data_IF_720807957398
#
_entry.id   IF_720807957398
#
_cell.length_a   1.000
_cell.length_b   1.000
_cell.length_c   1.000
_cell.angle_alpha   90.00
_cell.angle_beta   90.00
_cell.angle_gamma   90.00
#
_symmetry.space_group_name_H-M   'P 1'
#
loop_
_entity.id
_entity.type
_entity.pdbx_description
1 polymer ?
#
# COMPACT_ATOMS: atom_id res chain seq x y z
N UNK A 1 2.09 -21.76 13.90
CA UNK A 1 2.19 -21.76 12.49
C UNK A 1 2.16 -20.58 12.40
N UNK A 2 2.53 -20.15 11.45
CA UNK A 2 3.10 -18.31 11.09
C UNK A 2 1.48 -18.29 9.96
N UNK A 3 0.74 -16.56 10.19
CA UNK A 3 -0.29 -16.54 9.34
C UNK A 3 0.61 -16.82 7.74
N UNK A 4 -0.64 -16.63 7.06
CA UNK A 4 -0.66 -16.76 5.48
C UNK A 4 -2.03 -15.87 5.69
N UNK A 5 -1.53 -15.06 4.17
CA UNK A 5 -2.03 -14.42 3.57
C UNK A 5 -2.20 -14.73 1.91
N UNK A 6 -3.27 -14.46 0.94
CA UNK A 6 -3.00 -14.24 -0.52
C UNK A 6 -2.58 -13.16 -1.13
N UNK A 7 -1.83 -13.14 -2.21
CA UNK A 7 -1.03 -11.49 -2.74
C UNK A 7 -1.38 -12.82 -4.70
N UNK A 8 -1.12 -11.63 -5.05
CA UNK A 8 -0.73 -11.64 -6.35
C UNK A 8 0.38 -11.63 -7.14
N UNK A 9 0.70 -12.91 -7.24
CA UNK A 9 2.24 -13.34 -7.76
C UNK A 9 2.96 -12.92 -9.35
N UNK A 10 3.70 -12.17 -9.45
CA UNK A 10 4.51 -12.22 -10.84
C UNK A 10 5.59 -13.34 -11.38
N UNK A 11 5.05 -14.30 -11.97
CA UNK A 11 5.96 -15.04 -12.41
C UNK A 11 6.96 -15.47 -13.34
N UNK A 12 6.47 -14.59 -14.57
CA UNK A 12 6.96 -14.25 -15.86
C UNK A 12 6.19 -13.48 -16.49
N UNK A 13 6.80 -12.91 -17.54
CA UNK A 13 5.90 -12.00 -18.61
C UNK A 13 5.08 -12.75 -18.70
N UNK A 14 3.27 -12.62 -19.01
CA UNK A 14 2.29 -13.01 -19.87
C UNK A 14 1.65 -13.59 -18.28
N UNK A 15 2.50 -14.10 -17.21
CA UNK A 15 1.91 -15.05 -16.09
C UNK A 15 2.31 -14.72 -14.88
N UNK A 16 0.60 -14.27 -14.13
CA UNK A 16 0.81 -14.21 -12.69
C UNK A 16 -0.26 -15.42 -11.86
N UNK A 17 -0.05 -15.30 -11.03
CA UNK A 17 -0.81 -16.62 -9.79
C UNK A 17 -1.12 -15.54 -8.39
N UNK A 18 -2.15 -16.35 -8.00
CA UNK A 18 -2.42 -16.11 -6.70
C UNK A 18 -1.87 -17.01 -5.72
N UNK A 19 -1.06 -16.62 -4.54
CA UNK A 19 -0.17 -17.61 -3.64
C UNK A 19 -0.36 -17.46 -2.74
N UNK A 20 -0.30 -18.16 -1.51
CA UNK A 20 -0.13 -18.39 -0.16
C UNK A 20 1.49 -17.86 0.17
N UNK A 21 1.53 -16.64 0.68
CA UNK A 21 2.46 -15.98 1.67
C UNK A 21 2.21 -15.35 3.04
N UNK A 22 4.20 -15.42 3.88
CA UNK A 22 3.33 -15.22 4.80
C UNK A 22 2.57 -13.92 4.80
N UNK A 23 1.74 -13.23 6.09
CA UNK A 23 0.90 -12.45 6.05
C UNK A 23 1.59 -11.32 6.48
N UNK A 24 1.57 -10.18 6.14
CA UNK A 24 1.72 -9.04 6.48
C UNK A 24 2.00 -8.47 8.22
N UNK A 25 3.49 -8.28 8.44
CA UNK A 25 3.37 -7.66 10.11
C UNK A 25 4.41 -6.32 10.24
N UNK A 26 4.41 -6.01 11.53
CA UNK A 26 5.09 -4.28 11.28
C UNK A 26 6.28 -5.29 11.52
N UNK A 27 7.42 -4.44 11.40
CA UNK A 27 9.00 -4.63 11.35
C UNK A 27 9.62 -3.57 11.97
N UNK A 28 8.92 -2.51 12.47
CA UNK A 28 9.19 -1.06 13.06
C UNK A 28 8.26 -0.65 13.55
N UNK A 29 8.51 0.33 14.88
CA UNK A 29 7.70 1.14 15.56
C UNK A 29 6.63 2.01 14.88
N UNK A 30 6.99 2.38 13.72
CA UNK A 30 6.43 3.41 12.70
C UNK A 30 5.61 2.90 11.92
N UNK A 31 5.34 1.66 11.54
CA UNK A 31 4.52 0.67 10.88
C UNK A 31 3.20 0.60 11.17
N UNK A 32 2.39 0.60 10.30
CA UNK A 32 0.68 -0.20 10.15
C UNK A 32 0.89 -1.87 9.25
N UNK A 33 -0.30 -2.36 9.89
CA UNK A 33 -0.61 -2.92 9.05
C UNK A 33 -1.97 -3.15 8.67
N UNK A 34 -2.12 -2.59 7.19
CA UNK A 34 -4.19 -2.52 6.72
C UNK A 34 -4.54 -3.91 6.06
N UNK A 35 -5.64 -3.87 6.70
CA UNK A 35 -6.37 -5.26 5.56
C UNK A 35 -6.76 -4.45 4.81
N UNK A 36 -6.80 -5.21 3.22
CA UNK A 36 -7.34 -4.39 1.69
C UNK A 36 -8.47 -4.77 1.78
N UNK A 37 -9.03 -3.27 1.69
CA UNK A 37 -10.90 -3.22 1.22
C UNK A 37 -10.46 -2.88 -0.32
N UNK A 38 -9.93 -2.56 -0.97
CA UNK A 38 -9.71 -2.13 -2.64
C UNK A 38 -8.08 -2.23 -3.08
N UNK A 39 -8.30 -2.45 -3.97
CA UNK A 39 -6.27 -2.53 -4.83
C UNK A 39 -7.05 -2.63 -6.24
N UNK A 40 -6.35 -2.10 -7.43
CA UNK A 40 -6.49 -1.93 -8.55
C UNK A 40 -4.98 -2.34 -9.26
N UNK A 41 -4.93 -2.29 -10.67
CA UNK A 41 -4.48 -2.89 -11.44
C UNK A 41 -4.01 -1.05 -12.32
N UNK A 42 -2.81 -0.76 -12.38
CA UNK A 42 -2.08 0.43 -12.98
C UNK A 42 -1.77 -0.24 -14.31
N UNK A 43 -1.75 0.87 -15.32
CA UNK A 43 -1.34 0.93 -16.34
C UNK A 43 0.07 0.19 -16.30
N UNK A 44 0.86 1.02 -15.28
CA UNK A 44 2.56 0.74 -14.96
C UNK A 44 2.83 -0.84 -14.54
N UNK A 45 1.62 -1.65 -14.31
CA UNK A 45 2.03 -3.27 -13.98
C UNK A 45 2.07 -3.88 -15.40
N UNK A 46 1.40 -3.13 -16.43
CA UNK A 46 1.36 -3.50 -17.60
C UNK A 46 2.61 -3.69 -17.84
N UNK A 47 3.33 -3.21 -17.97
CA UNK A 47 4.94 -2.83 -18.61
C UNK A 47 5.70 -4.56 -18.39
N UNK A 48 5.65 -4.94 -17.24
CA UNK A 48 6.64 -5.65 -16.46
C UNK A 48 5.37 -7.01 -16.95
N UNK A 49 4.67 -7.44 -17.08
CA UNK A 49 3.60 -7.90 -17.37
C UNK A 49 3.63 -8.49 -18.74
N UNK A 50 3.52 -7.52 -19.47
CA UNK A 50 4.32 -7.63 -21.11
C UNK A 50 5.62 -8.20 -21.65
N UNK A 51 6.49 -7.83 -20.29
CA UNK A 51 8.09 -8.42 -20.76
C UNK A 51 8.76 -6.86 -21.25
N UNK A 52 8.24 -5.52 -20.81
CA UNK A 52 8.66 -4.65 -21.70
C UNK A 52 9.54 -3.84 -20.49
N UNK A 53 9.48 -4.11 -19.21
CA UNK A 53 10.60 -3.89 -18.16
C UNK A 53 10.89 -4.87 -17.13
N UNK A 54 12.16 -4.93 -16.98
CA UNK A 54 12.36 -6.21 -15.39
C UNK A 54 11.64 -5.74 -14.33
N UNK A 55 10.78 -7.23 -14.05
CA UNK A 55 10.12 -7.17 -12.10
C UNK A 55 11.09 -8.76 -12.12
N UNK A 56 11.26 -9.16 -10.34
CA UNK A 56 11.47 -10.34 -10.23
C UNK A 56 10.58 -10.70 -10.11
N UNK A 57 11.02 -12.24 -10.78
CA UNK A 57 10.16 -13.25 -10.53
C UNK A 57 9.83 -14.34 -9.48
N UNK A 58 8.53 -14.22 -9.10
CA UNK A 58 8.30 -14.82 -7.59
C UNK A 58 8.02 -13.55 -6.86
N UNK A 59 7.90 -12.59 -7.55
CA UNK A 59 7.68 -10.78 -6.50
C UNK A 59 5.79 -10.73 -6.10
N UNK A 60 5.71 -10.06 -5.55
CA UNK A 60 4.50 -9.45 -5.03
C UNK A 60 4.52 -8.34 -6.05
N UNK A 61 3.27 -7.87 -6.47
CA UNK A 61 2.86 -7.10 -7.04
C UNK A 61 1.99 -5.73 -6.59
N UNK A 62 1.42 -4.78 -7.42
CA UNK A 62 0.70 -3.83 -7.06
C UNK A 62 1.27 -2.66 -6.12
N UNK A 63 0.67 -1.37 -6.23
CA UNK A 63 1.76 -0.03 -5.58
C UNK A 63 0.09 0.81 -5.66
N UNK A 64 -1.38 0.42 -5.09
CA UNK A 64 -2.44 1.09 -5.24
C UNK A 64 -3.58 0.78 -4.08
N UNK A 65 -3.92 1.19 -3.00
CA UNK A 65 -4.83 0.54 -1.75
C UNK A 65 -5.14 1.65 -0.80
N UNK A 66 -6.43 1.31 -0.67
CA UNK A 66 -7.31 2.01 0.51
C UNK A 66 -7.67 0.52 1.28
N UNK A 67 -7.64 0.38 3.10
CA UNK A 67 -7.54 -0.37 3.81
C UNK A 67 -8.17 0.24 4.86
N UNK A 68 -8.63 -0.95 5.61
CA UNK A 68 -8.59 -0.55 7.25
C UNK A 68 -7.69 -1.04 8.13
N UNK A 69 -6.85 -0.28 9.11
CA UNK A 69 -5.86 -0.27 9.99
C UNK A 69 -6.03 -1.74 10.79
N UNK A 70 -5.41 -2.45 11.15
CA UNK A 70 -5.24 -4.02 11.42
C UNK A 70 -4.91 -3.61 12.95
N UNK A 71 -3.27 -3.57 12.62
CA UNK A 71 -2.11 -2.81 13.67
C UNK A 71 -1.21 -1.94 13.24
N UNK A 72 -1.27 -1.16 14.70
CA UNK A 72 -0.24 -0.29 14.85
C UNK A 72 1.31 -0.29 15.16
N UNK A 73 2.26 0.13 14.92
CA UNK A 73 3.61 -0.34 16.04
C UNK A 73 3.60 1.03 17.17
N UNK A 74 4.16 1.19 18.23
CA UNK A 74 4.11 2.01 19.41
C UNK A 74 4.52 3.38 18.99
N UNK A 75 4.73 4.07 18.08
CA UNK A 75 5.25 5.42 17.68
C UNK A 75 4.58 6.01 16.55
N UNK A 76 3.60 5.25 16.21
CA UNK A 76 2.08 5.76 15.20
C UNK A 76 1.06 6.29 16.00
N UNK A 77 1.26 8.02 15.52
CA UNK A 77 0.08 8.97 16.36
C UNK A 77 -1.35 9.35 16.04
N UNK A 78 -1.03 8.90 14.11
CA UNK A 78 -1.84 9.55 13.00
C UNK A 78 -3.56 8.23 13.25
N UNK A 79 -2.99 7.60 13.71
CA UNK A 79 -3.98 6.57 13.30
C UNK A 79 -4.15 5.48 14.01
N UNK A 80 -5.23 4.47 14.34
CA UNK A 80 -5.47 3.42 15.23
C UNK A 80 -5.69 2.19 14.29
N UNK A 81 -5.95 1.03 15.27
CA UNK A 81 -7.07 0.15 14.50
C UNK A 81 -7.96 0.26 14.36
N UNK A 82 -9.27 -0.18 13.42
CA UNK A 82 -10.36 0.39 12.56
C UNK A 82 -10.39 1.46 11.83
N UNK A 83 -9.20 2.69 11.96
CA UNK A 83 -9.29 3.60 11.04
C UNK A 83 -9.33 3.42 9.37
N UNK A 84 -9.95 3.90 9.06
CA UNK A 84 -10.00 3.67 6.94
C UNK A 84 -9.17 4.49 6.22
N UNK A 85 -7.86 4.38 5.58
CA UNK A 85 -7.42 4.77 5.23
C UNK A 85 -7.04 4.97 3.68
N UNK A 86 -6.15 5.77 2.98
CA UNK A 86 -5.71 6.06 1.31
C UNK A 86 -4.01 5.71 1.89
N UNK A 87 -3.30 4.68 0.95
CA UNK A 87 -1.95 4.66 0.97
C UNK A 87 -1.81 5.55 -0.11
N UNK A 88 -0.81 6.52 -0.37
CA UNK A 88 -0.55 6.65 -1.67
C UNK A 88 0.97 5.86 -2.15
N UNK A 89 1.17 5.61 -3.20
CA UNK A 89 1.70 4.57 -3.70
C UNK A 89 3.32 4.78 -3.00
N UNK A 90 3.91 6.42 -3.35
CA UNK A 90 4.76 6.50 -2.57
C UNK A 90 4.69 6.50 -0.99
N UNK A 91 6.04 6.21 -0.51
CA UNK A 91 6.10 6.63 1.16
C UNK A 91 6.90 7.42 1.81
N UNK A 92 6.76 8.29 3.12
CA UNK A 92 7.62 8.99 3.48
C UNK A 92 7.39 9.73 4.57
N UNK A 93 8.75 9.69 5.40
CA UNK A 93 8.63 9.97 6.93
C UNK A 93 7.56 11.23 7.35
N UNK A 94 7.48 11.81 6.43
CA UNK A 94 6.71 13.44 6.98
C UNK A 94 7.40 14.27 7.61
N UNK A 95 8.77 13.78 8.70
CA UNK A 95 9.16 14.41 9.54
C UNK A 95 10.44 14.96 9.28
N UNK A 96 11.20 14.33 8.73
CA UNK A 96 12.55 15.13 7.68
C UNK A 96 12.52 16.21 7.39
N UNK A 97 14.13 16.83 7.15
CA UNK A 97 13.69 18.08 6.83
C UNK A 97 13.15 18.43 5.09
N UNK A 98 13.50 17.42 4.39
CA UNK A 98 12.83 17.36 3.27
C UNK A 98 11.53 17.05 3.32
N UNK A 99 10.93 16.64 3.36
CA UNK A 99 9.49 16.29 3.95
C UNK A 99 8.89 17.33 4.39
N UNK A 100 9.67 18.12 5.12
CA UNK A 100 8.75 19.75 5.48
C UNK A 100 9.32 20.71 4.79
N UNK A 101 9.75 20.56 4.02
CA UNK A 101 10.20 21.25 2.67
C UNK A 101 9.14 21.20 1.30
N UNK A 102 8.71 20.55 1.81
CA UNK A 102 7.83 20.05 0.75
C UNK A 102 8.02 19.08 -0.44
N UNK A 103 9.04 18.28 -0.03
CA UNK A 103 9.62 17.20 -1.12
C UNK A 103 9.91 15.62 -0.82
N UNK A 104 8.39 15.36 -0.18
CA UNK A 104 8.17 14.33 0.21
C UNK A 104 8.26 12.58 -0.35
N UNK A 105 8.54 13.03 -2.15
CA UNK A 105 8.67 12.42 -3.55
C UNK A 105 10.04 11.90 -3.36
N UNK A 106 10.71 12.74 -2.65
CA UNK A 106 12.43 12.49 -2.41
C UNK A 106 12.75 12.14 -1.38
N UNK A 107 11.86 12.09 -0.27
CA UNK A 107 12.06 11.60 1.50
C UNK A 107 13.35 10.36 1.43
N UNK A 108 14.67 10.57 2.12
CA UNK A 108 15.31 9.95 2.06
C UNK A 108 15.00 8.56 2.84
N UNK A 109 14.06 8.40 3.68
CA UNK A 109 13.31 7.16 4.37
C UNK A 109 12.52 6.61 3.61
N UNK A 110 11.79 7.72 2.17
CA UNK A 110 11.07 7.21 1.55
C UNK A 110 11.15 6.05 0.51
N UNK A 111 10.14 5.21 0.16
CA UNK A 111 10.42 4.75 -1.41
C UNK A 111 8.75 3.85 -2.01
N UNK A 112 8.46 3.30 -2.35
CA UNK A 112 7.31 2.78 -3.22
C UNK A 112 6.81 1.68 -2.98
N UNK A 113 5.40 1.78 -2.88
CA UNK A 113 4.72 -0.02 -3.18
C UNK A 113 5.30 -0.87 -4.15
N UNK A 114 4.60 -2.34 -3.61
CA UNK A 114 5.18 -3.30 -4.96
C UNK A 114 4.55 -4.43 -4.10
N UNK A 115 3.47 -3.98 -3.43
CA UNK A 115 2.96 -5.38 -2.88
C UNK A 115 1.30 -5.12 -2.36
N UNK A 116 0.50 -4.22 -2.62
CA UNK A 116 -0.56 -3.67 -2.77
C UNK A 116 -1.65 -4.84 -3.19
N UNK A 117 -1.34 -5.86 -4.02
CA UNK A 117 -2.34 -6.67 -4.52
C UNK A 117 -2.49 -8.16 -3.82
N UNK A 118 -2.74 -7.72 -2.23
CA UNK A 118 -3.21 -8.70 -1.32
C UNK A 118 -4.16 -8.61 -0.41
N UNK A 119 -4.23 -9.78 0.31
CA UNK A 119 -4.91 -9.18 1.77
C UNK A 119 -4.76 -8.41 3.09
N UNK A 120 -3.38 -8.08 2.88
CA UNK A 120 -2.87 -7.46 3.66
C UNK A 120 -1.44 -6.41 3.12
N UNK A 121 -1.65 -5.43 3.58
CA UNK A 121 -0.29 -4.53 3.49
C UNK A 121 0.59 -3.75 5.10
N UNK A 122 2.15 -4.28 4.89
CA UNK A 122 2.62 -3.81 5.44
C UNK A 122 3.14 -1.95 5.31
N UNK A 123 2.39 -0.90 5.99
CA UNK A 123 2.60 0.27 5.75
C UNK A 123 3.75 1.20 6.43
N UNK A 124 5.07 1.49 6.04
CA UNK A 124 6.25 1.63 6.67
C UNK A 124 6.04 3.57 6.87
N UNK A 125 6.40 3.91 7.76
CA UNK A 125 7.04 5.86 8.03
C UNK A 125 4.96 6.07 7.78
N UNK A 126 4.14 5.45 8.70
CA UNK A 126 2.67 5.66 8.82
C UNK A 126 2.27 6.86 8.76
N UNK A 127 2.81 7.67 9.81
CA UNK A 127 2.46 9.10 9.93
C UNK A 127 2.41 10.04 8.83
N UNK A 128 3.75 9.71 8.12
CA UNK A 128 3.94 10.59 6.68
C UNK A 128 3.58 10.09 5.37
N UNK A 129 2.57 8.75 5.57
CA UNK A 129 2.42 8.02 4.35
C UNK A 129 1.24 8.28 4.11
N UNK A 130 -0.08 7.84 5.26
CA UNK A 130 -1.19 7.06 5.21
C UNK A 130 -2.30 8.93 5.80
N UNK A 131 -3.05 8.63 4.74
CA UNK A 131 -4.50 9.58 5.09
C UNK A 131 -5.90 9.04 4.95
N UNK A 132 -5.97 9.31 6.49
CA UNK A 132 -7.54 9.20 7.23
C UNK A 132 -8.36 9.53 6.39
N UNK A 133 -9.49 8.46 5.68
CA UNK A 133 -10.29 8.78 5.68
C UNK A 133 -11.57 8.70 6.76
N UNK A 134 -12.55 9.63 6.82
CA UNK A 134 -13.94 9.75 7.80
C UNK A 134 -14.53 8.05 7.35
N UNK A 135 -15.11 7.97 8.61
CA UNK A 135 -15.99 6.82 8.81
C UNK A 135 -15.31 5.48 8.59
N UNK A 136 -16.21 4.25 8.31
CA UNK A 136 -15.48 3.27 7.88
C UNK A 136 -16.08 2.75 6.33
N UNK A 137 -15.12 1.75 6.09
CA UNK A 137 -15.60 1.30 4.29
C UNK A 137 -17.09 1.07 4.02
N UNK A 138 -18.02 0.53 4.81
CA UNK A 138 -19.38 -0.06 4.49
C UNK A 138 -20.43 1.54 4.64
N UNK A 139 -19.51 2.90 4.86
CA UNK A 139 -20.25 3.93 5.10
C UNK A 139 -20.35 4.58 3.57
N UNK A 140 -19.28 3.76 2.61
CA UNK A 140 -19.48 4.48 1.23
C UNK A 140 -19.86 3.51 0.13
N UNK A 141 -20.22 4.00 -1.09
CA UNK A 141 -20.50 3.41 -2.10
C UNK A 141 -19.56 2.61 -2.79
N UNK A 142 -19.74 1.43 -4.03
CA UNK A 142 -19.01 1.41 -4.92
C UNK A 142 -18.02 1.83 -5.39
N UNK A 143 -18.68 3.38 -6.05
CA UNK A 143 -18.14 4.00 -6.84
C UNK A 143 -16.99 5.45 -6.01
N UNK A 144 -17.95 5.49 -4.46
CA UNK A 144 -17.25 6.46 -4.03
C UNK A 144 -15.92 5.50 -3.47
N UNK A 145 -15.20 4.14 -2.93
CA UNK A 145 -14.78 3.44 -2.87
C UNK A 145 -13.60 3.54 -3.84
N UNK A 146 -13.82 3.66 -5.54
CA UNK A 146 -13.39 3.50 -6.55
C UNK A 146 -12.50 4.40 -6.56
N UNK A 147 -13.28 5.98 -6.27
CA UNK A 147 -12.83 6.95 -6.50
C UNK A 147 -11.87 7.36 -5.39
N UNK A 148 -11.87 6.91 -4.06
CA UNK A 148 -11.09 6.92 -2.68
C UNK A 148 -9.68 6.52 -3.44
N UNK A 149 -9.58 4.95 -3.89
CA UNK A 149 -8.63 4.20 -4.34
C UNK A 149 -8.21 4.94 -5.68
N UNK A 150 -8.25 6.28 -6.77
CA UNK A 150 -7.33 7.10 -7.57
C UNK A 150 -6.74 7.96 -6.72
N UNK A 151 -7.24 7.74 -5.71
CA UNK A 151 -6.47 8.99 -4.60
C UNK A 151 -4.74 8.41 -4.00
N UNK A 152 -4.93 7.34 -4.30
CA UNK A 152 -3.57 6.19 -4.43
C UNK A 152 -2.42 6.70 -5.34
N UNK A 153 -2.46 6.71 -6.19
CA UNK A 153 -1.79 6.92 -7.72
C UNK A 153 -2.32 8.23 -8.42
N UNK A 154 -3.24 7.71 -9.14
CA UNK A 154 -3.94 8.67 -10.43
C UNK A 154 -4.02 10.44 -10.28
N UNK A 155 -4.64 10.17 -8.84
CA UNK A 155 -5.19 11.45 -9.17
C UNK A 155 -3.99 12.27 -8.62
N UNK A 156 -2.64 11.97 -8.21
CA UNK A 156 -1.78 12.67 -7.68
C UNK A 156 -0.22 12.86 -8.51
N UNK A 157 -0.59 12.01 -9.92
CA UNK A 157 0.53 11.58 -10.95
C UNK A 157 0.05 12.07 -12.12
#
# INVERSE_FOLDING_TARGET
MSETMKAAIFVEPGKMTVEEVPKAALQQDDDIVIRMVRTCVCGSDLWFFRGLSGQAAHSQVGHEAIGVVEETGAAVESVKPGDFVVVPFPYSCGKGPVCKAGFESVCPHGGYFSACQAEYLRVPEADGTVVKVPGSPEDYSDEQLASLLTGSDVMST
#
